data_IF_045372843213
#
_entry.id   IF_045372843213
#
_cell.length_a   1.000
_cell.length_b   1.000
_cell.length_c   1.000
_cell.angle_alpha   90.00
_cell.angle_beta   90.00
_cell.angle_gamma   90.00
#
_symmetry.space_group_name_H-M   'P 1'
#
loop_
_entity.id
_entity.type
_entity.pdbx_description
1 polymer ?
#
# COMPACT_ATOMS: atom_id res chain seq x y z
N UNK A 1 13.36 10.22 -6.31
CA UNK A 1 12.17 11.49 -5.86
C UNK A 1 10.91 11.36 -5.97
N UNK A 2 10.07 11.22 -4.76
CA UNK A 2 9.21 11.18 -4.55
C UNK A 2 8.02 11.91 -5.02
N UNK A 3 6.69 12.08 -5.76
CA UNK A 3 5.83 12.47 -6.30
C UNK A 3 4.83 12.52 -4.88
N UNK A 4 5.22 12.94 -3.96
CA UNK A 4 4.62 12.93 -2.39
C UNK A 4 3.52 14.36 -2.66
N UNK A 5 4.14 15.21 -3.27
CA UNK A 5 3.10 16.42 -3.96
C UNK A 5 1.86 16.10 -4.43
N UNK A 6 1.96 14.87 -5.10
CA UNK A 6 0.85 14.54 -6.19
C UNK A 6 -0.16 13.84 -5.00
N UNK A 7 0.30 12.94 -3.68
CA UNK A 7 -0.38 12.60 -3.26
C UNK A 7 -1.59 12.73 -2.38
N UNK A 8 -2.62 12.35 -2.34
CA UNK A 8 -3.75 12.75 -1.81
C UNK A 8 -3.83 13.60 0.04
N UNK A 9 -4.63 14.08 -0.28
CA UNK A 9 -4.04 15.27 1.83
C UNK A 9 -4.75 14.38 2.31
N UNK A 10 -5.53 13.22 2.31
CA UNK A 10 -6.07 12.04 3.58
C UNK A 10 -5.53 11.14 3.21
N UNK A 11 -3.83 11.04 2.39
CA UNK A 11 -3.20 9.62 2.03
C UNK A 11 -2.31 9.53 3.47
N UNK A 12 -2.10 8.82 4.61
CA UNK A 12 -1.71 8.53 5.50
C UNK A 12 0.06 8.12 5.17
N UNK A 13 0.03 7.88 3.77
CA UNK A 13 1.54 7.51 3.33
C UNK A 13 2.71 8.78 2.92
N UNK A 14 1.23 10.19 2.93
CA UNK A 14 2.20 11.34 2.39
C UNK A 14 2.55 12.30 3.19
N UNK A 15 2.48 11.85 4.41
CA UNK A 15 3.17 12.44 5.46
C UNK A 15 3.99 11.57 6.71
N UNK A 16 3.19 10.37 6.41
CA UNK A 16 4.43 8.71 7.00
C UNK A 16 4.62 8.62 6.14
N UNK A 17 5.77 8.01 5.20
CA UNK A 17 6.07 7.12 4.99
C UNK A 17 6.74 5.91 5.72
N UNK A 18 6.39 4.84 5.10
CA UNK A 18 6.61 3.32 5.34
C UNK A 18 8.04 3.30 5.91
N UNK A 19 8.03 2.76 7.68
CA UNK A 19 9.71 2.57 8.09
C UNK A 19 9.62 1.58 7.87
N UNK A 20 10.46 0.74 7.06
CA UNK A 20 11.09 -0.24 6.40
C UNK A 20 12.37 -1.17 8.23
N UNK A 21 12.47 -0.19 8.61
CA UNK A 21 13.57 -0.61 9.80
C UNK A 21 12.74 -0.97 10.92
N UNK A 22 11.53 -0.81 11.20
CA UNK A 22 10.76 -0.69 12.29
C UNK A 22 9.83 -2.04 12.04
N UNK A 23 9.14 -2.75 10.38
CA UNK A 23 8.60 -3.65 9.83
C UNK A 23 9.95 -4.76 9.63
N UNK A 24 11.22 -4.28 9.61
CA UNK A 24 11.74 -5.62 9.29
C UNK A 24 12.42 -6.14 10.68
N UNK A 25 12.64 -5.16 12.17
CA UNK A 25 12.73 -5.48 13.76
C UNK A 25 11.25 -6.45 14.08
N UNK A 26 9.96 -5.82 13.41
CA UNK A 26 8.92 -6.90 14.01
C UNK A 26 8.55 -8.19 13.46
N UNK A 27 9.02 -8.20 11.93
CA UNK A 27 8.66 -9.59 10.83
C UNK A 27 9.96 -9.88 10.31
N UNK A 28 10.74 -11.07 10.77
CA UNK A 28 11.40 -11.79 10.66
C UNK A 28 11.85 -12.25 9.39
N UNK A 29 10.55 -12.45 8.63
CA UNK A 29 10.62 -13.24 7.08
C UNK A 29 10.03 -11.79 6.02
N UNK A 30 9.99 -10.58 6.69
CA UNK A 30 10.44 -9.57 6.34
C UNK A 30 12.09 -8.85 5.68
N UNK A 31 12.47 -9.11 7.16
CA UNK A 31 14.04 -8.82 7.06
C UNK A 31 14.93 -9.15 6.04
N UNK A 32 14.64 -10.82 5.91
CA UNK A 32 15.76 -11.24 4.52
C UNK A 32 15.48 -10.80 3.63
N UNK A 33 14.34 -9.82 3.13
CA UNK A 33 14.38 -8.81 1.56
C UNK A 33 14.62 -7.54 2.11
N UNK A 34 15.89 -7.02 3.60
CA UNK A 34 15.89 -5.74 3.81
C UNK A 34 17.61 -5.81 3.47
N UNK A 35 18.13 -4.74 2.68
CA UNK A 35 19.54 -4.81 2.72
C UNK A 35 19.78 -3.67 3.30
N UNK A 36 21.19 -3.20 4.23
CA UNK A 36 21.16 -2.08 4.80
C UNK A 36 22.57 -1.69 3.44
N UNK A 37 22.40 0.06 2.93
CA UNK A 37 23.41 0.47 2.92
C UNK A 37 24.60 0.78 3.73
N UNK A 38 26.03 1.15 2.96
CA UNK A 38 26.81 1.75 3.89
C UNK A 38 26.59 2.79 4.88
N UNK A 39 25.30 3.69 4.26
CA UNK A 39 25.12 4.85 5.18
C UNK A 39 24.28 4.44 6.53
N UNK A 40 23.62 3.45 6.28
CA UNK A 40 22.75 3.21 7.49
C UNK A 40 21.29 3.00 6.86
N UNK A 41 20.99 3.33 5.79
CA UNK A 41 19.59 3.46 5.18
C UNK A 41 19.28 1.90 4.69
N UNK A 42 18.40 1.89 4.92
CA UNK A 42 17.15 0.64 4.93
C UNK A 42 16.72 0.95 3.39
N UNK A 43 17.11 -0.92 2.82
CA UNK A 43 16.88 -0.54 1.51
C UNK A 43 16.17 -1.77 0.88
N UNK A 44 15.19 -1.95 -0.09
CA UNK A 44 14.18 -3.02 -0.65
C UNK A 44 14.20 -3.04 -2.03
N UNK A 45 14.40 -3.61 -2.38
CA UNK A 45 14.57 -4.22 -4.09
C UNK A 45 13.44 -4.55 -4.22
N UNK A 46 12.53 -3.45 -5.14
CA UNK A 46 11.47 -3.16 -5.51
C UNK A 46 11.23 -3.99 -7.23
N UNK A 47 12.32 -4.41 -7.22
CA UNK A 47 12.59 -5.71 -8.48
C UNK A 47 11.83 -7.06 -8.43
N UNK A 48 11.88 -7.33 -6.81
CA UNK A 48 11.75 -8.72 -6.65
C UNK A 48 10.31 -8.38 -5.73
N UNK A 49 9.43 -9.36 -6.94
CA UNK A 49 7.88 -9.49 -6.82
C UNK A 49 8.05 -9.98 -5.06
N UNK A 50 8.55 -10.71 -4.56
CA UNK A 50 8.41 -11.15 -3.41
C UNK A 50 8.68 -10.63 -2.04
N UNK A 51 9.16 -10.01 -2.34
CA UNK A 51 9.77 -8.74 -1.31
C UNK A 51 8.91 -7.62 -1.49
N UNK A 52 8.18 -7.18 -2.61
CA UNK A 52 7.21 -6.40 -2.66
C UNK A 52 5.84 -6.72 -1.75
N UNK A 53 5.67 -8.04 -2.06
CA UNK A 53 4.35 -9.03 -1.90
C UNK A 53 4.51 -8.49 -0.36
N UNK A 54 5.92 -9.15 0.57
CA UNK A 54 5.80 -9.14 1.72
C UNK A 54 5.54 -8.12 2.35
N UNK A 55 6.15 -6.69 1.93
CA UNK A 55 5.93 -5.48 2.35
C UNK A 55 4.61 -4.78 2.48
N UNK A 56 3.87 -5.23 1.03
CA UNK A 56 2.27 -5.21 1.19
C UNK A 56 1.77 -5.62 2.13
N UNK A 57 1.90 -7.12 2.21
CA UNK A 57 1.43 -7.80 3.48
C UNK A 57 0.80 -7.44 4.62
N UNK A 58 2.63 -6.89 5.06
CA UNK A 58 2.96 -6.50 6.57
C UNK A 58 2.57 -4.83 6.65
N UNK A 59 2.05 -4.31 5.54
CA UNK A 59 2.09 -2.93 5.41
C UNK A 59 0.17 -2.76 5.21
N UNK A 60 -0.50 -3.72 4.79
CA UNK A 60 -2.04 -4.00 5.04
C UNK A 60 -2.75 -4.18 6.47
N UNK A 61 -1.48 -5.10 7.25
CA UNK A 61 -1.86 -5.66 8.68
C UNK A 61 -1.36 -4.61 9.33
N UNK A 62 -0.65 -3.51 8.94
CA UNK A 62 0.48 -2.89 10.25
C UNK A 62 -0.96 -1.25 10.60
N UNK A 63 -0.84 -0.81 9.18
CA UNK A 63 -1.77 -0.11 8.78
C UNK A 63 -2.98 -0.07 8.85
N UNK A 64 -3.84 -0.52 8.21
CA UNK A 64 -5.15 -1.01 8.12
C UNK A 64 -5.96 -2.38 8.77
N UNK A 65 -4.88 -3.40 9.50
CA UNK A 65 -5.32 -4.43 10.05
C UNK A 65 -5.98 -5.50 9.78
N UNK A 66 -5.46 -5.44 8.39
CA UNK A 66 -6.42 -6.20 6.99
C UNK A 66 -4.93 -7.38 6.95
N UNK A 67 -5.29 -8.86 7.68
CA UNK A 67 -4.85 -10.16 7.01
C UNK A 67 -4.81 -10.02 5.94
N UNK A 68 -4.03 -9.82 4.54
CA UNK A 68 -4.11 -10.59 3.00
C UNK A 68 -3.00 -11.22 2.88
N UNK A 69 -3.56 -12.18 2.03
CA UNK A 69 -2.33 -13.29 1.59
C UNK A 69 -2.54 -12.86 0.39
N UNK A 70 -1.39 -12.80 -0.52
CA UNK A 70 -1.25 -12.34 -1.51
C UNK A 70 -0.16 -13.75 -2.50
N UNK A 71 -1.05 -14.07 -3.36
CA UNK A 71 -0.60 -15.02 -4.72
C UNK A 71 0.53 -14.82 -5.10
N UNK A 72 1.56 -16.31 -5.10
CA UNK A 72 2.78 -15.37 -5.82
C UNK A 72 2.91 -15.21 -7.15
N UNK A 73 1.46 -15.63 -8.28
CA UNK A 73 1.73 -15.51 -9.42
C UNK A 73 1.34 -13.72 -9.42
N UNK A 74 1.27 -13.04 -8.58
CA UNK A 74 0.30 -12.01 -8.62
C UNK A 74 1.36 -10.40 -8.62
N UNK A 75 0.30 -9.76 -9.36
CA UNK A 75 0.69 -8.38 -10.05
C UNK A 75 0.65 -7.88 -8.34
N UNK A 76 2.08 -7.06 -7.44
CA UNK A 76 1.46 -7.03 -6.28
C UNK A 76 1.37 -5.29 -6.67
N UNK A 77 0.19 -4.84 -6.11
CA UNK A 77 0.06 -3.29 -6.24
C UNK A 77 0.85 -2.44 -5.00
N UNK A 78 1.10 -1.50 -5.71
CA UNK A 78 1.45 -0.06 -4.84
C UNK A 78 0.54 0.51 -3.52
N UNK A 79 0.80 -0.04 -2.62
CA UNK A 79 -0.16 0.63 -1.27
C UNK A 79 -0.64 2.23 -1.66
N UNK A 80 0.48 3.08 -1.56
CA UNK A 80 -0.18 4.30 -1.79
C UNK A 80 -0.70 5.02 -2.95
N UNK A 81 -0.15 3.92 -3.27
CA UNK A 81 -1.51 4.57 -5.18
C UNK A 81 -2.80 4.07 -5.08
N UNK A 82 -2.92 3.38 -4.46
CA UNK A 82 -4.09 2.46 -4.87
C UNK A 82 -4.94 3.55 -3.52
N UNK A 83 -4.26 4.06 -2.24
CA UNK A 83 -4.93 4.63 -1.57
C UNK A 83 -5.51 5.90 -2.15
N UNK A 84 -4.27 6.66 -3.13
CA UNK A 84 -4.64 7.91 -3.57
C UNK A 84 -6.21 7.58 -4.67
N UNK A 85 -5.94 6.55 -5.22
CA UNK A 85 -7.19 6.42 -6.36
C UNK A 85 -8.62 5.96 -5.40
N UNK A 86 -8.66 5.61 -4.07
CA UNK A 86 -10.19 5.57 -3.58
C UNK A 86 -10.06 6.61 -2.79
N UNK A 87 -9.24 7.85 -2.35
CA UNK A 87 -9.75 8.61 -1.79
C UNK A 87 -10.10 9.66 -2.69
N UNK A 88 -9.45 9.33 -4.01
CA UNK A 88 -10.35 10.53 -5.24
C UNK A 88 -11.71 10.20 -5.45
N UNK A 89 -11.77 9.22 -5.62
CA UNK A 89 -13.63 8.22 -5.52
C UNK A 89 -14.41 8.80 -4.77
N UNK A 90 -13.92 8.71 -3.05
CA UNK A 90 -14.85 9.61 -2.13
C UNK A 90 -14.72 10.92 -2.09
N UNK A 91 -13.86 11.37 -3.10
CA UNK A 91 -14.04 13.15 -2.95
C UNK A 91 -14.72 13.37 -4.09
N UNK A 92 -15.25 12.15 -5.14
CA UNK A 92 -16.16 12.28 -6.29
C UNK A 92 -17.15 11.88 -5.95
N UNK A 93 -17.95 11.01 -5.06
CA UNK A 93 -18.88 10.43 -4.37
C UNK A 93 -19.57 11.56 -3.73
N UNK A 94 -18.32 12.57 -3.01
CA UNK A 94 -18.99 13.53 -2.00
C UNK A 94 -19.15 14.78 -2.85
N UNK A 95 -18.72 15.32 -3.62
CA UNK A 95 -19.10 16.12 -4.52
C UNK A 95 -20.48 16.35 -5.40
N UNK A 96 -20.58 14.58 -5.61
CA UNK A 96 -22.37 14.10 -6.02
C UNK A 96 -22.63 13.73 -5.07
N UNK A 97 -22.89 14.53 -3.72
CA UNK A 97 -24.14 14.27 -2.75
C UNK A 97 -24.71 12.43 -2.68
N UNK A 98 -23.63 11.27 -2.77
CA UNK A 98 -24.14 10.52 -2.76
C UNK A 98 -23.44 9.65 -1.48
N UNK A 99 -23.93 9.28 -0.54
CA UNK A 99 -23.72 9.15 0.93
C UNK A 99 -23.76 7.60 1.71
N UNK A 100 -24.69 7.42 0.89
CA UNK A 100 -25.31 5.91 0.63
C UNK A 100 -25.55 5.26 0.26
N UNK A 101 -25.14 3.56 0.25
CA UNK A 101 -24.95 2.35 -0.71
C UNK A 101 -24.81 2.39 -1.98
N UNK A 102 -22.96 3.59 -1.97
CA UNK A 102 -22.50 3.49 -3.25
C UNK A 102 -22.10 2.17 -3.54
N UNK A 103 -22.57 2.08 -5.27
CA UNK A 103 -22.03 0.59 -5.11
C UNK A 103 -20.78 0.88 -6.41
N UNK A 104 -19.65 0.72 -6.43
CA UNK A 104 -18.84 0.48 -6.86
C UNK A 104 -18.50 -0.90 -7.89
N UNK A 105 -18.28 -0.95 -9.24
CA UNK A 105 -17.44 -1.82 -10.06
C UNK A 105 -15.85 -1.70 -10.20
N UNK A 106 -15.41 -2.24 -10.04
CA UNK A 106 -13.55 -2.21 -10.52
C UNK A 106 -13.36 -3.47 -11.27
N UNK A 107 -13.04 -2.52 -12.15
CA UNK A 107 -12.55 -3.33 -13.98
C UNK A 107 -11.31 -3.26 -14.34
N UNK A 108 -10.90 -4.77 -13.87
CA UNK A 108 -9.20 -5.29 -14.42
C UNK A 108 -8.67 -5.77 -12.49
N UNK A 109 -9.70 -6.18 -12.10
CA UNK A 109 -9.67 -6.90 -10.31
C UNK A 109 -8.93 -8.28 -10.89
N UNK A 110 -7.60 -8.07 -11.24
CA UNK A 110 -7.05 -9.47 -11.63
C UNK A 110 -6.50 -10.30 -10.07
N UNK A 111 -6.51 -9.23 -9.29
CA UNK A 111 -5.40 -9.51 -7.54
C UNK A 111 -5.68 -8.78 -6.50
N UNK A 112 -5.94 -7.87 -6.53
CA UNK A 112 -6.77 -7.23 -4.61
C UNK A 112 -7.81 -6.80 -4.96
N UNK A 113 -8.77 -6.90 -4.48
CA UNK A 113 -9.94 -6.22 -3.67
C UNK A 113 -9.50 -5.49 -2.73
N UNK A 114 -8.84 -4.35 -2.61
CA UNK A 114 -9.16 -3.35 -1.45
C UNK A 114 -10.16 -2.18 -2.25
N UNK A 115 -11.42 -2.82 -1.76
CA UNK A 115 -12.61 -1.78 -1.80
C UNK A 115 -12.96 -2.13 -0.54
N UNK A 116 -12.86 -0.63 0.52
CA UNK A 116 -13.33 -0.44 1.67
C UNK A 116 -14.37 0.47 1.92
N UNK A 117 -15.62 0.74 1.68
CA UNK A 117 -16.58 2.24 1.85
C UNK A 117 -16.77 1.98 3.17
#
# INVERSE_FOLDING_TARGET
MALNHLMHPRNVYKNRPPDFRVLAEKYPDFRQYITFSPDGKVNLDFQNSDAVRCLTEKLLKEDFKLDVILPADSLVPRIPQRLDYILLVQDLLNASSLYNNVMGIDIGVIQMIILFF
#
